data_IF_900088990343
#
_entry.id   IF_900088990343
#
_cell.length_a   1.000
_cell.length_b   1.000
_cell.length_c   1.000
_cell.angle_alpha   90.00
_cell.angle_beta   90.00
_cell.angle_gamma   90.00
#
_symmetry.space_group_name_H-M   'P 1'
#
loop_
_entity.id
_entity.type
_entity.pdbx_description
1 polymer ?
#
# COMPACT_ATOMS: atom_id res chain seq x y z
N UNK A 1 23.55 23.61 3.17
CA UNK A 1 24.41 22.67 3.59
C UNK A 1 24.25 22.81 4.84
N UNK A 2 22.99 22.18 5.65
CA UNK A 2 22.69 22.85 6.78
C UNK A 2 23.80 21.34 8.06
N UNK A 3 24.99 21.08 8.06
CA UNK A 3 25.89 20.68 8.81
C UNK A 3 26.07 20.64 9.94
N UNK A 4 25.34 19.99 10.71
CA UNK A 4 25.51 19.81 12.13
C UNK A 4 24.51 18.69 13.27
N UNK A 5 23.50 17.73 12.38
CA UNK A 5 22.52 17.32 13.11
C UNK A 5 23.36 15.71 13.28
N UNK A 6 23.34 15.14 14.83
CA UNK A 6 23.50 14.33 15.17
C UNK A 6 23.03 13.05 14.38
N UNK A 7 23.28 12.25 13.48
CA UNK A 7 22.33 11.00 13.44
C UNK A 7 21.62 9.95 14.83
N UNK A 8 20.79 9.64 14.12
CA UNK A 8 20.19 8.55 15.00
C UNK A 8 20.56 6.75 14.56
N UNK A 9 19.74 6.28 15.01
CA UNK A 9 20.41 4.87 14.89
C UNK A 9 20.46 4.08 13.37
N UNK A 10 19.59 4.46 12.49
CA UNK A 10 19.11 4.06 10.83
C UNK A 10 20.94 4.36 10.56
N UNK A 11 21.40 5.61 11.06
CA UNK A 11 22.89 5.66 10.02
C UNK A 11 23.65 4.42 9.87
N UNK A 12 23.25 3.03 10.85
CA UNK A 12 24.00 1.56 11.00
C UNK A 12 23.32 0.72 10.02
N UNK A 13 22.59 1.42 9.28
CA UNK A 13 21.50 0.54 8.44
C UNK A 13 21.92 0.16 7.30
N UNK A 14 21.66 -0.87 6.49
CA UNK A 14 22.24 -0.82 4.65
C UNK A 14 21.27 -0.46 3.83
N UNK A 15 19.81 -0.38 4.38
CA UNK A 15 18.87 0.27 2.86
C UNK A 15 18.62 1.57 2.89
N UNK A 16 19.05 2.16 1.66
CA UNK A 16 19.41 3.25 1.47
C UNK A 16 17.57 4.29 1.53
N UNK A 17 17.27 3.66 2.04
CA UNK A 17 15.75 3.91 2.36
C UNK A 17 15.59 4.69 3.66
N UNK A 18 16.00 3.37 4.99
CA UNK A 18 16.49 3.63 5.84
C UNK A 18 17.36 5.34 6.11
N UNK A 19 18.70 4.81 5.56
CA UNK A 19 20.24 5.88 6.08
C UNK A 19 18.97 7.46 5.75
N UNK A 20 18.62 7.44 4.25
CA UNK A 20 17.30 9.15 4.33
C UNK A 20 16.68 9.21 5.21
N UNK A 21 16.75 8.66 6.25
CA UNK A 21 15.93 9.03 7.56
C UNK A 21 17.23 9.07 8.66
N UNK A 22 18.40 8.77 8.51
CA UNK A 22 19.00 8.96 9.31
C UNK A 22 19.70 10.08 10.53
N UNK A 23 19.04 11.31 9.81
CA UNK A 23 19.30 12.72 10.16
C UNK A 23 18.22 13.73 10.46
N UNK A 24 17.06 12.35 10.67
CA UNK A 24 15.94 13.17 10.89
C UNK A 24 15.96 13.32 12.11
N UNK A 25 15.55 14.64 13.04
CA UNK A 25 15.05 14.81 14.49
C UNK A 25 14.65 13.88 15.05
N UNK A 26 13.54 12.79 14.47
CA UNK A 26 12.97 11.72 14.82
C UNK A 26 13.96 10.82 15.30
N UNK A 27 14.22 10.17 16.46
CA UNK A 27 14.91 9.71 17.22
C UNK A 27 14.60 7.82 16.77
N UNK A 28 14.99 7.40 15.50
CA UNK A 28 14.59 6.36 14.75
C UNK A 28 15.40 5.19 15.54
N UNK A 29 14.59 3.95 15.60
CA UNK A 29 14.82 2.39 15.54
C UNK A 29 15.23 2.22 14.65
N UNK A 30 15.91 1.15 14.16
CA UNK A 30 15.30 -0.04 13.20
C UNK A 30 14.37 -0.94 14.17
N UNK A 31 13.98 -1.65 13.32
CA UNK A 31 13.31 -3.05 14.10
C UNK A 31 14.31 -3.59 14.31
N UNK A 32 13.89 -4.20 15.84
CA UNK A 32 15.11 -5.22 16.85
C UNK A 32 14.34 -4.77 18.53
N UNK A 33 15.35 -5.88 18.75
CA UNK A 33 15.03 -6.02 19.92
C UNK A 33 15.40 -5.18 21.23
N UNK A 34 16.00 -3.93 20.78
CA UNK A 34 16.72 -3.00 21.61
C UNK A 34 15.02 -1.94 21.22
N UNK A 35 14.88 -1.67 20.40
CA UNK A 35 13.23 -0.74 20.19
C UNK A 35 12.26 -0.96 21.64
N UNK A 36 12.05 -2.43 20.93
CA UNK A 36 10.82 -2.89 22.24
C UNK A 36 11.74 -3.47 23.38
N UNK A 37 12.63 -3.58 23.93
CA UNK A 37 12.93 -3.82 25.20
C UNK A 37 12.73 -1.89 25.59
N UNK A 38 13.67 -0.98 25.30
CA UNK A 38 13.09 0.69 25.44
C UNK A 38 11.85 0.74 25.41
N UNK A 39 11.14 0.45 24.80
CA UNK A 39 9.47 0.39 24.66
C UNK A 39 8.88 -0.15 26.10
N UNK A 40 9.36 -1.36 26.41
CA UNK A 40 8.97 -2.11 27.72
C UNK A 40 9.65 -1.27 29.06
N UNK A 41 10.74 -0.87 29.07
CA UNK A 41 11.49 -0.32 30.42
C UNK A 41 10.88 1.01 30.37
N UNK A 42 10.33 1.90 29.02
CA UNK A 42 9.92 3.11 29.29
C UNK A 42 8.21 3.04 29.88
N UNK A 43 7.76 1.71 29.33
CA UNK A 43 6.18 2.02 29.46
C UNK A 43 5.65 2.69 28.18
N UNK A 44 6.49 3.16 26.93
CA UNK A 44 5.88 3.91 26.13
C UNK A 44 5.37 2.98 24.91
N UNK A 45 4.01 3.56 24.20
CA UNK A 45 3.66 3.15 22.74
C UNK A 45 4.58 3.21 21.98
N UNK A 46 4.64 2.02 20.85
CA UNK A 46 5.45 2.35 19.84
C UNK A 46 5.17 2.53 18.51
N UNK A 47 5.07 3.79 17.83
CA UNK A 47 5.05 4.31 16.46
C UNK A 47 6.01 3.55 15.05
N UNK A 48 5.20 2.51 14.49
CA UNK A 48 6.13 1.78 13.53
C UNK A 48 5.65 2.60 12.15
N UNK A 49 6.56 3.27 11.43
CA UNK A 49 6.03 3.60 10.10
C UNK A 49 7.25 2.59 8.87
N UNK A 50 6.48 2.15 8.44
CA UNK A 50 7.43 0.87 7.20
C UNK A 50 6.61 2.08 6.04
N UNK A 51 7.74 1.84 5.23
CA UNK A 51 8.00 2.21 3.65
C UNK A 51 8.46 1.66 2.74
N UNK A 52 9.05 2.53 1.83
CA UNK A 52 10.57 2.14 0.51
C UNK A 52 10.68 3.04 -0.07
N UNK A 53 11.86 2.57 -0.71
CA UNK A 53 12.54 4.00 -1.40
C UNK A 53 11.66 4.56 -2.73
N UNK A 54 11.33 4.17 -3.22
CA UNK A 54 9.67 4.59 -4.40
C UNK A 54 8.63 5.47 -3.95
N UNK A 55 8.03 5.27 -2.92
CA UNK A 55 6.83 5.35 -2.19
C UNK A 55 6.55 7.00 -2.31
N UNK A 56 6.02 7.10 -2.80
CA UNK A 56 5.43 9.10 -2.90
C UNK A 56 5.24 9.22 -2.17
N UNK A 57 4.29 8.95 -1.33
CA UNK A 57 3.42 9.05 -0.14
C UNK A 57 4.40 9.25 1.24
N UNK A 58 5.29 8.28 1.34
CA UNK A 58 6.49 8.37 2.17
C UNK A 58 7.78 9.41 2.38
N UNK A 59 8.09 9.97 0.78
CA UNK A 59 8.58 10.67 1.32
C UNK A 59 7.76 12.23 1.47
N UNK A 60 6.90 12.37 0.84
CA UNK A 60 5.63 13.43 1.78
C UNK A 60 5.48 13.43 2.99
N UNK A 61 5.55 12.72 3.30
CA UNK A 61 5.18 12.38 5.36
C UNK A 61 6.20 12.37 5.48
N UNK A 62 7.57 12.27 5.15
CA UNK A 62 8.85 12.71 5.74
C UNK A 62 9.01 13.83 6.03
N UNK A 63 8.70 14.79 4.83
CA UNK A 63 8.96 16.08 4.20
C UNK A 63 7.93 17.07 5.21
N UNK A 64 7.08 16.20 5.61
CA UNK A 64 6.13 17.33 6.06
C UNK A 64 6.22 17.26 7.60
N UNK A 65 6.39 15.70 7.81
CA UNK A 65 6.55 15.63 9.62
C UNK A 65 7.66 15.04 10.24
N UNK A 66 8.34 14.05 9.16
CA UNK A 66 9.32 13.59 10.07
C UNK A 66 11.20 14.28 10.02
N UNK A 67 11.10 15.48 9.07
CA UNK A 67 11.79 16.50 8.93
C UNK A 67 11.47 17.62 10.11
N UNK A 68 10.41 17.98 11.04
CA UNK A 68 9.27 18.49 11.57
C UNK A 68 10.32 18.91 13.20
N UNK A 69 10.81 19.50 13.64
CA UNK A 69 11.24 19.73 15.37
C UNK A 69 9.89 19.86 15.55
N UNK A 70 8.67 19.90 15.92
CA UNK A 70 7.29 19.98 16.61
C UNK A 70 6.56 18.52 16.38
N UNK A 71 6.64 17.93 15.43
CA UNK A 71 6.50 16.37 15.58
C UNK A 71 7.35 15.53 16.27
N UNK A 72 8.91 15.54 15.72
CA UNK A 72 10.27 15.04 16.37
C UNK A 72 10.04 15.23 17.58
N UNK A 73 9.33 16.60 18.28
CA UNK A 73 9.61 16.32 19.57
C UNK A 73 8.69 15.62 20.22
N UNK A 74 7.43 15.28 19.91
CA UNK A 74 6.16 14.65 20.09
C UNK A 74 6.11 13.32 20.29
N UNK A 75 6.67 12.63 18.67
CA UNK A 75 7.33 11.43 19.07
C UNK A 75 8.29 10.86 19.61
N UNK A 76 9.54 11.85 20.19
CA UNK A 76 10.66 11.52 21.07
C UNK A 76 9.89 11.59 22.67
N UNK A 77 10.03 12.42 22.75
CA UNK A 77 8.74 12.53 23.95
C UNK A 77 7.71 11.09 24.34
N UNK A 78 6.81 10.65 23.77
CA UNK A 78 5.63 10.25 24.28
C UNK A 78 5.97 8.78 23.01
N UNK A 79 6.72 8.36 22.54
CA UNK A 79 6.63 6.85 21.30
C UNK A 79 7.85 6.35 21.35
N UNK A 80 8.93 5.24 21.35
CA UNK A 80 9.57 5.12 20.47
C UNK A 80 9.28 4.63 18.98
N UNK A 81 10.04 5.35 18.24
CA UNK A 81 10.13 5.63 16.91
C UNK A 81 10.51 4.15 16.00
N UNK A 82 9.96 3.55 15.51
CA UNK A 82 10.62 2.23 14.30
C UNK A 82 10.29 2.85 13.02
N UNK A 83 11.10 2.54 12.48
CA UNK A 83 11.27 2.64 11.08
C UNK A 83 11.50 1.02 9.88
N UNK A 84 10.81 0.78 9.23
CA UNK A 84 11.00 -0.14 8.63
C UNK A 84 11.31 -0.22 7.14
N UNK A 85 12.06 -0.42 6.21
CA UNK A 85 12.01 -0.84 5.23
C UNK A 85 11.47 -1.91 4.55
N UNK A 86 10.21 -1.86 3.39
CA UNK A 86 9.51 -2.78 3.22
C UNK A 86 9.99 -3.64 2.15
N UNK A 87 11.41 -3.09 1.68
CA UNK A 87 11.89 -3.82 0.61
C UNK A 87 12.60 -4.90 1.18
N UNK A 88 13.23 -4.63 2.49
CA UNK A 88 14.29 -5.65 3.67
C UNK A 88 13.41 -6.55 4.27
N UNK A 89 12.19 -5.79 4.82
CA UNK A 89 11.30 -6.66 5.74
C UNK A 89 9.72 -6.93 5.33
N UNK A 90 9.62 -7.33 3.83
CA UNK A 90 8.12 -7.86 3.42
C UNK A 90 7.08 -8.61 4.42
N UNK A 91 8.21 -9.65 5.39
CA UNK A 91 7.19 -10.10 6.38
C UNK A 91 6.72 -9.39 7.04
N UNK A 92 7.47 -8.15 8.03
CA UNK A 92 6.57 -7.52 8.79
C UNK A 92 5.50 -6.18 8.06
N UNK A 93 5.86 -6.16 6.75
CA UNK A 93 5.06 -4.92 6.17
C UNK A 93 3.41 -5.91 5.75
N UNK A 94 3.77 -7.45 5.56
CA UNK A 94 2.25 -7.72 4.93
C UNK A 94 1.81 -8.16 6.44
N UNK A 95 2.15 -8.45 7.63
CA UNK A 95 1.33 -8.14 9.02
C UNK A 95 0.50 -7.16 9.31
N UNK A 96 1.34 -5.98 9.19
CA UNK A 96 0.76 -4.60 9.42
C UNK A 96 -0.03 -3.60 8.68
N UNK A 97 0.28 -4.44 7.34
CA UNK A 97 -0.72 -3.97 6.30
C UNK A 97 -2.23 -4.64 6.06
N UNK A 98 -2.26 -5.70 7.09
CA UNK A 98 -3.18 -6.63 7.04
C UNK A 98 -4.01 -5.86 8.04
N UNK A 99 -3.41 -5.65 9.06
CA UNK A 99 -3.86 -4.67 10.33
C UNK A 99 -4.63 -3.26 9.71
N UNK A 100 -3.79 -2.53 8.89
CA UNK A 100 -4.39 -1.35 8.74
C UNK A 100 -5.63 -1.84 7.42
N UNK A 101 -5.72 -2.56 6.79
CA UNK A 101 -6.92 -3.16 5.87
C UNK A 101 -8.14 -3.46 6.96
N UNK A 102 -7.60 -4.32 8.16
CA UNK A 102 -9.09 -4.69 9.37
C UNK A 102 -9.81 -3.50 9.48
N UNK A 103 -8.70 -2.45 10.17
CA UNK A 103 -9.51 -1.07 10.88
C UNK A 103 -9.79 -0.32 10.06
N UNK A 104 -9.43 0.32 9.08
CA UNK A 104 -9.71 0.99 8.18
C UNK A 104 -10.25 0.98 6.67
N UNK A 105 -10.34 -0.71 6.37
CA UNK A 105 -10.84 -1.13 4.92
C UNK A 105 -10.18 -1.15 3.73
N UNK A 106 -9.18 -0.40 3.71
CA UNK A 106 -8.13 -0.12 3.20
C UNK A 106 -6.80 -0.01 3.54
N UNK A 107 -5.86 -0.36 2.41
CA UNK A 107 -4.23 0.18 2.90
C UNK A 107 -3.15 0.92 2.17
N UNK A 108 -2.43 0.98 2.00
CA UNK A 108 -1.42 2.06 1.43
C UNK A 108 -0.27 2.19 2.36
N UNK A 109 0.56 3.03 1.56
CA UNK A 109 1.94 3.25 2.22
C UNK A 109 1.66 4.72 2.11
N UNK A 110 2.49 5.56 3.02
CA UNK A 110 3.78 5.25 4.38
C UNK A 110 2.49 4.39 5.44
N UNK A 111 2.71 3.08 5.90
CA UNK A 111 1.96 2.77 6.93
C UNK A 111 2.25 2.98 8.13
N UNK A 112 1.22 3.35 9.14
CA UNK A 112 1.60 4.50 10.42
C UNK A 112 0.61 3.39 11.43
N UNK A 113 1.38 2.75 12.14
CA UNK A 113 1.08 1.69 13.07
C UNK A 113 1.25 2.05 14.49
N UNK A 114 0.69 2.00 15.48
CA UNK A 114 0.58 2.14 16.76
C UNK A 114 0.60 0.39 17.69
N UNK A 115 1.27 0.46 18.14
CA UNK A 115 1.80 -0.79 18.94
C UNK A 115 2.13 -0.55 20.51
N UNK A 116 1.69 -1.41 21.14
CA UNK A 116 1.75 -1.62 22.46
C UNK A 116 3.31 -2.06 22.77
N UNK A 117 4.26 -1.72 24.01
CA UNK A 117 5.29 -2.14 24.20
C UNK A 117 5.54 -3.66 24.07
N UNK A 118 4.48 -4.48 23.71
CA UNK A 118 5.12 -6.17 23.45
C UNK A 118 4.88 -5.97 21.90
N UNK A 119 4.83 -5.02 21.09
CA UNK A 119 3.90 -4.98 19.60
C UNK A 119 3.09 -5.47 19.39
N UNK A 120 2.01 -5.29 19.77
CA UNK A 120 0.79 -5.79 19.78
C UNK A 120 -0.12 -4.39 19.01
N UNK A 121 -0.71 -4.19 17.85
CA UNK A 121 -1.61 -2.91 17.49
C UNK A 121 -2.63 -2.60 18.03
N UNK A 122 -2.84 -1.40 18.14
CA UNK A 122 -4.02 -0.80 18.79
C UNK A 122 -4.48 -0.16 17.84
N UNK A 123 -3.74 0.97 16.65
CA UNK A 123 -4.20 1.98 15.82
C UNK A 123 -3.21 1.46 14.21
N UNK A 124 -4.12 1.95 13.53
CA UNK A 124 -3.03 1.99 11.92
C UNK A 124 -3.91 2.80 11.17
N UNK A 125 -2.98 3.37 10.11
CA UNK A 125 -3.78 4.46 9.24
C UNK A 125 -2.29 4.64 8.09
N UNK A 126 -2.72 5.06 6.89
CA UNK A 126 -1.55 5.31 6.03
C UNK A 126 -0.99 6.65 6.22
N UNK A 127 -1.45 7.39 4.95
CA UNK A 127 -0.76 8.76 5.46
C UNK A 127 -1.71 10.09 6.56
N UNK A 128 -0.81 10.27 7.01
CA UNK A 128 -1.60 11.70 7.75
C UNK A 128 -0.78 12.73 7.69
N UNK A 129 -1.63 14.17 7.04
CA UNK A 129 -1.16 15.08 6.83
C UNK A 129 -0.49 16.02 8.37
N UNK A 130 0.46 16.80 8.23
CA UNK A 130 0.90 17.06 9.47
C UNK A 130 0.04 17.97 10.25
N UNK A 131 -1.10 18.59 9.98
CA UNK A 131 -2.32 19.55 10.61
C UNK A 131 -3.58 18.75 9.76
N UNK A 132 -4.48 18.66 11.00
CA UNK A 132 -5.74 18.16 10.08
C UNK A 132 -6.70 19.16 9.19
N UNK A 133 -6.75 18.59 7.62
CA UNK A 133 -7.57 19.35 6.51
C UNK A 133 -8.18 18.33 5.99
N UNK A 134 -9.48 19.08 5.56
CA UNK A 134 -10.31 18.26 4.89
C UNK A 134 -11.14 17.16 5.65
N UNK A 135 -10.97 16.91 6.56
CA UNK A 135 -11.65 15.68 7.49
C UNK A 135 -11.14 14.51 7.74
N UNK A 136 -9.99 15.29 7.57
CA UNK A 136 -8.53 14.29 7.54
C UNK A 136 -8.09 14.41 9.42
N UNK A 137 -8.32 14.10 10.57
CA UNK A 137 -7.15 13.99 11.44
C UNK A 137 -6.22 14.25 11.15
N UNK A 138 -5.04 15.37 11.51
CA UNK A 138 -3.60 16.04 11.42
C UNK A 138 -2.81 14.62 11.75
N UNK A 139 -1.78 14.55 11.62
CA UNK A 139 -0.04 13.75 12.40
C UNK A 139 -0.16 14.10 14.17
N UNK A 140 -0.14 15.39 13.82
CA UNK A 140 -0.20 15.74 15.24
C UNK A 140 -1.35 15.74 16.14
N UNK A 141 -2.70 15.58 15.56
CA UNK A 141 -4.05 15.26 16.69
C UNK A 141 -3.71 13.49 16.90
N UNK A 142 -3.52 13.00 15.92
CA UNK A 142 -3.27 11.55 15.85
C UNK A 142 -2.60 10.88 17.11
N UNK A 143 -1.33 11.47 17.14
CA UNK A 143 -0.45 11.36 18.19
C UNK A 143 -0.26 11.71 19.18
N UNK A 144 -1.06 12.88 19.52
CA UNK A 144 -1.70 12.98 20.73
C UNK A 144 -3.04 12.68 21.59
N UNK A 145 -4.01 12.60 20.56
CA UNK A 145 -5.06 11.61 21.32
C UNK A 145 -4.49 10.14 21.25
N UNK A 146 -3.59 9.69 20.57
CA UNK A 146 -3.51 7.99 20.95
C UNK A 146 -3.04 7.72 22.43
N UNK A 147 -1.75 8.92 22.43
CA UNK A 147 -1.24 8.51 23.40
C UNK A 147 -2.00 9.01 24.99
N UNK A 148 -2.80 9.78 24.63
CA UNK A 148 -3.54 10.39 26.12
C UNK A 148 -4.36 8.93 26.50
N UNK A 149 -5.17 8.56 25.04
CA UNK A 149 -5.81 7.10 25.56
C UNK A 149 -5.11 6.55 26.21
N UNK A 150 -3.80 6.19 25.73
CA UNK A 150 -2.76 5.14 25.89
C UNK A 150 -2.19 5.23 27.47
N UNK A 151 -2.13 6.35 28.01
CA UNK A 151 -2.08 7.13 29.09
C UNK A 151 -3.58 6.95 30.49
N UNK A 152 -4.45 6.90 29.89
CA UNK A 152 -5.73 7.45 30.68
C UNK A 152 -6.55 6.26 30.79
N UNK A 153 -6.73 5.06 29.73
CA UNK A 153 -7.04 4.04 29.57
C UNK A 153 -6.62 2.65 29.27
N UNK A 154 -5.41 2.36 29.60
CA UNK A 154 -4.51 1.15 29.26
C UNK A 154 -5.42 0.17 29.29
N UNK A 155 -6.20 -0.19 30.30
CA UNK A 155 -7.14 -1.34 29.85
C UNK A 155 -7.85 -1.42 28.56
N UNK A 156 -8.57 -0.61 28.03
CA UNK A 156 -8.63 -0.15 26.55
C UNK A 156 -8.55 -0.55 25.60
N UNK A 157 -7.03 -0.02 25.33
CA UNK A 157 -5.63 0.14 24.69
C UNK A 157 -5.40 -1.85 24.88
N UNK A 158 -5.26 -2.68 25.66
CA UNK A 158 -4.89 -4.04 25.77
C UNK A 158 -6.09 -4.76 25.17
N UNK A 159 -7.37 -4.02 25.28
CA UNK A 159 -8.36 -4.64 25.14
C UNK A 159 -8.54 -4.59 23.28
N UNK A 160 -8.22 -3.54 22.90
CA UNK A 160 -8.11 -3.48 21.18
C UNK A 160 -6.97 -3.93 21.05
N UNK A 161 -6.22 -4.11 21.10
CA UNK A 161 -5.21 -4.37 21.02
C UNK A 161 -5.32 -6.48 21.13
N UNK A 162 -5.63 -6.79 22.09
CA UNK A 162 -5.82 -8.47 21.89
C UNK A 162 -6.93 -8.67 21.39
N UNK A 163 -7.93 -7.83 20.63
CA UNK A 163 -8.89 -8.30 19.67
C UNK A 163 -8.37 -8.07 18.45
N UNK A 164 -7.44 -7.11 17.90
CA UNK A 164 -7.01 -6.98 16.79
C UNK A 164 -6.18 -7.87 16.26
N UNK A 165 -5.45 -8.92 17.50
CA UNK A 165 -4.55 -9.98 17.54
C UNK A 165 -4.83 -11.41 16.94
N UNK A 166 -5.91 -11.39 17.99
CA UNK A 166 -7.14 -12.82 17.63
C UNK A 166 -7.49 -12.74 16.47
N UNK A 167 -8.27 -11.69 15.72
CA UNK A 167 -8.62 -11.56 14.36
C UNK A 167 -7.39 -11.90 13.52
N UNK A 168 -6.25 -11.22 13.91
CA UNK A 168 -5.03 -11.67 13.17
C UNK A 168 -4.80 -13.53 12.95
N UNK A 169 -4.54 -13.66 14.15
CA UNK A 169 -4.19 -15.12 13.94
C UNK A 169 -5.24 -16.06 13.80
N UNK A 170 -6.80 -15.68 13.67
CA UNK A 170 -7.65 -16.47 13.37
C UNK A 170 -7.90 -16.21 11.41
N UNK A 171 -7.27 -14.78 10.87
CA UNK A 171 -7.23 -15.29 9.43
C UNK A 171 -5.67 -16.09 9.09
N UNK A 172 -4.75 -15.96 10.02
CA UNK A 172 -3.70 -16.26 9.34
C UNK A 172 -3.99 -18.45 9.40
N UNK A 173 -4.60 -18.59 9.99
CA UNK A 173 -5.49 -20.43 10.47
C UNK A 173 -6.27 -20.07 9.69
N UNK A 174 -6.75 -19.23 8.95
CA UNK A 174 -7.86 -19.44 7.92
C UNK A 174 -7.30 -19.67 6.97
N UNK A 175 -6.18 -20.32 6.59
CA UNK A 175 -5.61 -20.99 5.29
C UNK A 175 -6.11 -22.27 5.58
N UNK A 176 -8.12 -21.85 4.75
CA UNK A 176 -8.81 -22.84 4.95
C UNK A 176 -8.67 -24.27 4.67
N UNK A 177 -9.09 -25.13 5.96
CA UNK A 177 -9.64 -26.89 5.36
C UNK A 177 -10.92 -26.63 4.14
N UNK A 178 -11.40 -25.42 3.78
CA UNK A 178 -12.55 -25.29 3.06
C UNK A 178 -12.62 -25.03 1.66
N UNK A 179 -12.30 -26.66 0.71
CA UNK A 179 -12.04 -26.11 -0.66
C UNK A 179 -12.67 -25.05 -1.38
N UNK A 180 -12.19 -24.35 -1.99
CA UNK A 180 -12.91 -23.17 -2.95
C UNK A 180 -14.05 -23.80 -3.44
N UNK A 181 -15.20 -23.25 -3.34
CA UNK A 181 -16.46 -24.19 -4.47
C UNK A 181 -17.39 -23.02 -5.39
N UNK A 182 -18.14 -23.80 -6.36
CA UNK A 182 -18.59 -23.13 -7.44
C UNK A 182 -19.10 -21.94 -6.88
N UNK A 183 -19.92 -21.97 -5.70
CA UNK A 183 -20.53 -20.89 -4.57
C UNK A 183 -19.90 -19.27 -4.34
N UNK A 184 -18.65 -19.94 -4.30
CA UNK A 184 -17.00 -19.06 -3.87
C UNK A 184 -17.21 -17.80 -5.27
N UNK A 185 -17.27 -18.86 -6.72
CA UNK A 185 -16.71 -18.01 -7.79
C UNK A 185 -17.76 -17.18 -8.53
N UNK A 186 -18.99 -17.74 -8.35
CA UNK A 186 -20.04 -16.73 -8.39
C UNK A 186 -20.76 -16.22 -7.18
N UNK A 187 -19.66 -16.18 -6.25
CA UNK A 187 -20.35 -14.80 -5.13
C UNK A 187 -18.78 -13.71 -5.77
N UNK A 188 -17.67 -13.82 -5.92
CA UNK A 188 -16.88 -13.29 -6.45
C UNK A 188 -17.68 -12.68 -7.62
N UNK A 189 -18.26 -12.85 -8.85
CA UNK A 189 -18.38 -12.24 -9.74
C UNK A 189 -19.39 -11.52 -9.37
N UNK A 190 -20.05 -11.69 -9.07
CA UNK A 190 -21.67 -10.69 -8.25
C UNK A 190 -20.50 -9.62 -7.23
N UNK A 191 -19.92 -9.57 -6.86
CA UNK A 191 -19.34 -8.96 -6.09
C UNK A 191 -18.21 -7.90 -6.83
N UNK A 192 -17.77 -8.22 -7.87
CA UNK A 192 -17.03 -7.50 -8.87
C UNK A 192 -17.91 -6.82 -9.71
N UNK A 193 -19.38 -7.45 -10.12
CA UNK A 193 -20.20 -6.98 -11.15
C UNK A 193 -20.94 -5.36 -10.19
N UNK A 194 -21.02 -5.85 -9.16
CA UNK A 194 -21.65 -5.26 -8.34
C UNK A 194 -20.77 -3.75 -7.89
N UNK A 195 -19.36 -4.07 -7.73
CA UNK A 195 -18.65 -2.69 -7.87
C UNK A 195 -18.03 -1.62 -8.99
N UNK A 196 -18.22 -2.32 -10.17
CA UNK A 196 -18.10 -2.19 -11.76
C UNK A 196 -18.30 -0.66 -11.84
N UNK A 197 -17.45 0.27 -12.32
CA UNK A 197 -17.81 1.27 -12.89
C UNK A 197 -18.24 1.19 -14.33
N UNK A 198 -19.62 1.35 -14.71
CA UNK A 198 -19.70 1.14 -16.16
C UNK A 198 -19.85 2.51 -16.80
N UNK A 199 -19.16 3.61 -16.72
CA UNK A 199 -19.27 4.64 -17.11
C UNK A 199 -17.25 4.78 -17.47
N UNK A 200 -16.93 4.71 -16.66
CA UNK A 200 -15.51 4.87 -16.79
C UNK A 200 -14.70 3.53 -16.93
N UNK A 201 -14.83 2.03 -16.58
CA UNK A 201 -14.37 0.86 -16.10
C UNK A 201 -13.68 1.25 -15.43
N UNK A 202 -13.01 -0.03 -14.54
CA UNK A 202 -12.58 -0.28 -13.38
C UNK A 202 -13.49 -0.93 -12.40
N UNK A 203 -12.99 -0.97 -11.36
CA UNK A 203 -13.69 -1.37 -9.65
C UNK A 203 -13.81 0.04 -8.69
N UNK A 204 -14.93 -0.07 -8.30
CA UNK A 204 -14.65 1.52 -6.77
C UNK A 204 -14.45 2.46 -7.58
N UNK A 205 -14.28 3.50 -6.66
CA UNK A 205 -14.04 5.19 -6.84
C UNK A 205 -13.10 5.87 -7.03
N UNK A 206 -12.53 6.73 -6.92
CA UNK A 206 -11.25 7.13 -7.10
C UNK A 206 -10.69 7.11 -5.48
N UNK A 207 -8.97 6.54 -5.28
CA UNK A 207 -8.39 6.89 -6.58
C UNK A 207 -8.72 5.57 -7.19
N UNK A 208 -8.62 5.29 -8.49
CA UNK A 208 -8.76 3.89 -9.12
C UNK A 208 -7.71 3.32 -9.59
N UNK A 209 -7.57 1.89 -9.20
CA UNK A 209 -6.26 1.61 -9.59
C UNK A 209 -6.22 0.10 -10.83
N UNK A 210 -5.26 0.16 -11.85
CA UNK A 210 -5.37 -1.38 -12.37
C UNK A 210 -5.68 -2.70 -11.83
N UNK A 211 -6.33 -3.23 -11.74
CA UNK A 211 -6.62 -4.79 -10.96
C UNK A 211 -6.56 -5.74 -11.90
N UNK A 212 -5.20 -6.08 -12.67
CA UNK A 212 -5.32 -7.02 -13.61
C UNK A 212 -6.01 -8.58 -12.99
N UNK A 213 -5.76 -8.80 -12.38
CA UNK A 213 -5.67 -10.50 -11.57
C UNK A 213 -7.81 -10.68 -11.40
N UNK A 214 -8.50 -9.37 -11.30
CA UNK A 214 -9.96 -9.12 -11.44
C UNK A 214 -10.25 -9.46 -13.05
N UNK A 215 -9.47 -9.22 -13.85
CA UNK A 215 -9.83 -9.22 -15.43
C UNK A 215 -9.32 -10.38 -15.81
N UNK A 216 -8.77 -10.77 -15.49
CA UNK A 216 -8.04 -12.61 -15.29
C UNK A 216 -9.43 -13.47 -14.83
N UNK A 217 -9.50 -12.96 -13.59
CA UNK A 217 -11.17 -13.79 -13.13
C UNK A 217 -11.86 -13.88 -14.05
N UNK A 218 -12.63 -12.70 -14.51
CA UNK A 218 -13.95 -11.87 -15.54
C UNK A 218 -13.04 -12.67 -17.11
N UNK A 219 -12.31 -12.85 -17.50
CA UNK A 219 -11.89 -13.34 -18.63
C UNK A 219 -12.24 -15.00 -18.29
N UNK A 220 -11.78 -15.76 -17.45
CA UNK A 220 -12.27 -17.32 -17.06
C UNK A 220 -13.78 -17.14 -16.82
N UNK A 221 -14.25 -16.09 -15.97
CA UNK A 221 -15.69 -16.78 -15.96
C UNK A 221 -16.11 -16.64 -17.01
N UNK A 222 -16.36 -15.74 -18.12
CA UNK A 222 -16.60 -15.60 -19.40
C UNK A 222 -16.57 -16.85 -20.22
N UNK A 223 -15.16 -17.35 -19.88
CA UNK A 223 -15.05 -18.44 -20.99
C UNK A 223 -15.73 -19.80 -20.16
N UNK A 224 -16.19 -19.77 -18.95
CA UNK A 224 -16.47 -21.32 -18.23
C UNK A 224 -18.33 -20.89 -18.67
N UNK A 225 -18.91 -19.59 -18.38
CA UNK A 225 -20.52 -19.35 -18.28
C UNK A 225 -21.26 -18.93 -19.84
N UNK A 226 -19.89 -18.26 -20.26
CA UNK A 226 -20.94 -17.57 -21.60
C UNK A 226 -21.38 -15.93 -21.38
N UNK A 227 -21.29 -15.46 -19.83
CA UNK A 227 -21.38 -14.15 -19.65
C UNK A 227 -20.90 -13.34 -20.38
N UNK A 228 -21.29 -12.28 -20.98
CA UNK A 228 -20.86 -11.25 -21.92
C UNK A 228 -21.02 -10.47 -21.11
N UNK A 229 -21.75 -10.02 -19.97
CA UNK A 229 -21.26 -9.24 -19.10
C UNK A 229 -19.95 -8.73 -18.38
N UNK A 230 -19.27 -10.04 -17.79
CA UNK A 230 -17.77 -10.75 -17.65
C UNK A 230 -17.22 -10.19 -18.58
N UNK A 231 -16.96 -10.24 -19.86
CA UNK A 231 -15.89 -9.83 -21.40
C UNK A 231 -16.08 -8.08 -21.14
N UNK A 232 -17.48 -7.80 -21.06
CA UNK A 232 -17.69 -6.28 -20.65
C UNK A 232 -17.22 -5.42 -20.23
N UNK A 233 -17.22 -6.00 -19.08
CA UNK A 233 -16.47 -4.98 -17.86
C UNK A 233 -14.88 -5.55 -18.05
N UNK A 234 -14.49 -6.02 -18.66
CA UNK A 234 -12.71 -6.58 -19.51
C UNK A 234 -12.51 -5.28 -20.19
N UNK A 235 -13.06 -5.48 -21.36
CA UNK A 235 -12.78 -4.69 -22.34
C UNK A 235 -13.41 -3.13 -22.41
N UNK A 236 -14.22 -2.77 -21.91
CA UNK A 236 -14.34 -1.15 -21.17
C UNK A 236 -13.15 -0.98 -19.96
N UNK A 237 -12.94 -1.77 -18.85
CA UNK A 237 -11.47 -1.44 -17.99
C UNK A 237 -10.68 -1.32 -19.19
N UNK A 238 -10.02 -2.47 -19.71
CA UNK A 238 -8.93 -2.24 -20.16
C UNK A 238 -8.85 -0.93 -21.44
N UNK A 239 -10.03 -0.52 -22.45
CA UNK A 239 -9.86 0.91 -23.23
C UNK A 239 -10.30 1.76 -22.16
N UNK A 240 -10.64 2.00 -21.02
CA UNK A 240 -10.35 3.05 -20.04
C UNK A 240 -9.33 3.29 -19.56
N UNK A 241 -8.47 2.27 -19.14
CA UNK A 241 -7.15 2.19 -18.74
C UNK A 241 -6.16 2.71 -19.84
N UNK A 242 -6.55 2.21 -21.18
CA UNK A 242 -5.43 2.59 -22.17
C UNK A 242 -5.71 3.74 -23.05
N UNK A 243 -7.22 4.47 -22.47
CA UNK A 243 -7.50 5.99 -23.21
C UNK A 243 -7.01 6.53 -22.44
N UNK A 244 -6.95 6.58 -20.83
CA UNK A 244 -6.74 7.34 -20.02
C UNK A 244 -4.79 7.80 -19.89
N UNK A 245 -4.97 8.88 -18.55
CA UNK A 245 -3.51 9.62 -18.15
C UNK A 245 -2.89 8.85 -18.02
N UNK A 246 -3.54 7.20 -17.43
CA UNK A 246 -2.42 6.11 -16.56
C UNK A 246 -1.39 5.48 -17.45
N UNK A 247 -1.89 5.76 -18.83
CA UNK A 247 -1.24 4.99 -20.07
C UNK A 247 -0.47 6.19 -20.32
N UNK A 248 0.71 5.59 -20.48
CA UNK A 248 2.19 6.51 -21.16
C UNK A 248 1.69 6.49 -22.52
N UNK A 249 1.15 7.59 -23.37
CA UNK A 249 0.78 7.33 -24.59
C UNK A 249 2.10 7.56 -25.66
N UNK A 250 2.99 8.15 -24.96
CA UNK A 250 4.55 8.11 -25.68
C UNK A 250 5.50 7.54 -25.40
N UNK A 251 6.00 7.21 -23.94
CA UNK A 251 7.20 6.43 -22.97
C UNK A 251 6.39 5.30 -22.86
N UNK A 252 5.02 4.88 -23.09
CA UNK A 252 4.87 3.82 -22.88
C UNK A 252 4.38 3.17 -21.18
N UNK A 253 4.05 2.27 -21.09
CA UNK A 253 3.59 1.55 -19.52
C UNK A 253 2.63 2.72 -18.86
N UNK A 254 2.10 1.83 -17.82
CA UNK A 254 0.86 2.19 -17.02
C UNK A 254 1.80 2.60 -15.31
N UNK A 255 1.22 3.65 -15.51
CA UNK A 255 1.37 4.54 -14.12
C UNK A 255 0.66 3.86 -13.03
N UNK A 256 0.95 3.48 -11.56
CA UNK A 256 0.41 2.36 -10.61
C UNK A 256 -0.88 2.64 -10.48
N UNK A 257 -2.01 4.06 -10.50
CA UNK A 257 -2.96 4.30 -9.97
C UNK A 257 -3.63 5.60 -10.95
N UNK A 258 -4.82 5.85 -11.12
CA UNK A 258 -5.36 7.33 -11.11
C UNK A 258 -5.95 8.01 -10.07
N UNK A 259 -5.66 9.04 -9.90
CA UNK A 259 -6.13 9.54 -8.75
C UNK A 259 -7.69 10.37 -8.78
N UNK A 260 -8.66 9.95 -10.06
CA UNK A 260 -9.62 10.42 -10.23
C UNK A 260 -10.40 9.19 -10.36
N UNK A 261 -11.47 8.82 -10.99
CA UNK A 261 -12.26 7.71 -11.44
C UNK A 261 -12.23 7.67 -13.03
N UNK A 262 -12.27 8.58 -13.48
CA UNK A 262 -11.86 8.87 -15.30
C UNK A 262 -10.40 8.53 -15.70
N UNK A 263 -9.90 7.97 -15.32
CA UNK A 263 -8.36 7.78 -15.34
C UNK A 263 -7.41 8.44 -16.02
N UNK A 264 -8.05 9.70 -15.84
CA UNK A 264 -6.86 11.25 -16.26
C UNK A 264 -6.10 11.38 -15.46
N UNK A 265 -5.54 11.61 -14.32
CA UNK A 265 -4.81 11.97 -13.67
C UNK A 265 -4.16 10.66 -13.12
N UNK A 266 -3.19 10.42 -13.49
CA UNK A 266 -1.68 9.52 -12.89
C UNK A 266 -1.15 9.92 -11.73
N UNK A 267 -0.92 8.94 -10.89
CA UNK A 267 0.01 8.66 -10.60
C UNK A 267 0.78 8.75 -10.37
N UNK A 268 2.29 9.33 -10.86
CA UNK A 268 3.05 8.83 -12.25
C UNK A 268 4.39 7.88 -11.70
N UNK A 269 4.33 7.18 -10.36
CA UNK A 269 4.88 6.15 -10.45
C UNK A 269 4.62 5.06 -11.17
N UNK A 270 5.47 4.13 -11.68
CA UNK A 270 5.10 3.23 -12.97
C UNK A 270 6.03 1.77 -11.96
N UNK A 271 5.59 0.79 -11.80
CA UNK A 271 5.86 -0.47 -11.32
C UNK A 271 6.54 -1.42 -11.75
N UNK A 272 7.12 -2.29 -11.79
CA UNK A 272 7.24 -3.28 -12.72
C UNK A 272 6.12 -4.57 -12.66
N UNK A 273 5.63 -5.05 -11.40
CA UNK A 273 4.71 -5.71 -11.10
C UNK A 273 3.70 -5.55 -11.83
N UNK A 274 3.43 -3.74 -11.91
CA UNK A 274 1.89 -3.97 -12.23
C UNK A 274 2.02 -3.50 -13.71
N UNK A 275 2.57 -3.14 -14.54
CA UNK A 275 2.98 -3.64 -16.16
C UNK A 275 2.93 -5.07 -16.16
N UNK A 276 3.87 -5.87 -15.55
CA UNK A 276 4.06 -7.49 -15.59
C UNK A 276 2.72 -7.95 -15.69
N UNK A 277 1.83 -7.66 -14.76
CA UNK A 277 0.44 -8.20 -15.26
C UNK A 277 -0.34 -7.57 -15.70
N UNK A 278 0.03 -6.28 -16.33
CA UNK A 278 -0.86 -5.55 -17.11
C UNK A 278 -0.46 -6.57 -18.85
N UNK A 279 0.28 -6.63 -19.02
CA UNK A 279 0.93 -7.81 -20.44
C UNK A 279 0.28 -8.58 -20.32
N UNK A 280 0.78 -8.84 -19.16
CA UNK A 280 -0.76 -10.79 -19.17
C UNK A 280 -1.90 -10.33 -19.51
N UNK A 281 -2.82 -9.44 -19.01
CA UNK A 281 -4.27 -8.90 -18.90
C UNK A 281 -4.38 -9.03 -20.15
N UNK A 282 -3.48 -7.63 -20.79
CA UNK A 282 -3.81 -7.48 -22.16
C UNK A 282 -3.60 -8.64 -23.48
N UNK A 283 -2.80 -9.44 -23.32
CA UNK A 283 -2.41 -10.60 -23.99
C UNK A 283 -3.96 -11.55 -23.81
N UNK A 284 -4.37 -11.72 -22.93
CA UNK A 284 -4.74 -12.63 -22.44
C UNK A 284 -6.22 -11.99 -23.26
N UNK A 285 -6.65 -10.76 -23.17
CA UNK A 285 -7.54 -10.34 -23.74
C UNK A 285 -7.50 -10.39 -25.40
N UNK A 286 -6.66 -10.24 -25.60
CA UNK A 286 -6.29 -9.95 -27.19
C UNK A 286 -6.68 -11.59 -27.61
N UNK A 287 -6.31 -12.47 -27.03
CA UNK A 287 -6.60 -14.01 -27.05
C UNK A 287 -7.92 -14.45 -27.13
N UNK A 288 -8.73 -13.55 -26.45
CA UNK A 288 -10.14 -13.58 -26.48
C UNK A 288 -10.91 -13.14 -27.34
N UNK A 289 -10.58 -12.16 -27.74
CA UNK A 289 -11.72 -10.75 -28.43
C UNK A 289 -11.06 -11.02 -29.96
N UNK A 290 -9.53 -11.28 -30.05
CA UNK A 290 -8.83 -10.90 -31.49
C UNK A 290 -9.09 -9.55 -31.58
N UNK A 291 -8.63 -8.54 -30.68
CA UNK A 291 -8.94 -7.31 -30.85
C UNK A 291 -7.19 -6.96 -30.95
N UNK A 292 -6.88 -6.26 -32.05
CA UNK A 292 -5.71 -6.13 -32.08
C UNK A 292 -5.02 -4.98 -31.46
N UNK A 293 -5.90 -4.11 -30.59
CA UNK A 293 -5.46 -2.75 -29.93
C UNK A 293 -5.11 -3.82 -28.75
N UNK A 294 -5.71 -4.52 -28.05
CA UNK A 294 -5.01 -5.27 -27.03
C UNK A 294 -3.20 -5.75 -26.89
N UNK A 295 -3.25 -6.33 -27.85
CA UNK A 295 -2.09 -6.77 -28.69
C UNK A 295 -1.15 -5.78 -29.07
N UNK A 296 -1.77 -4.17 -29.36
CA UNK A 296 -0.74 -3.29 -29.42
C UNK A 296 0.06 -2.80 -27.82
N UNK A 297 -1.08 -2.70 -27.18
CA UNK A 297 -0.86 -2.02 -25.64
C UNK A 297 0.21 -3.26 -24.97
N UNK A 298 -0.25 -4.41 -25.32
CA UNK A 298 0.46 -5.58 -24.64
C UNK A 298 2.19 -5.32 -25.13
N UNK A 299 2.64 -5.23 -26.15
CA UNK A 299 3.91 -4.78 -26.83
C UNK A 299 4.41 -3.86 -26.44
N UNK A 300 3.50 -2.63 -26.52
CA UNK A 300 4.30 -1.40 -26.23
C UNK A 300 4.47 -1.20 -24.58
N UNK A 301 3.77 -2.28 -23.95
CA UNK A 301 4.46 -2.31 -22.28
C UNK A 301 5.55 -3.08 -22.27
N UNK A 302 5.95 -3.94 -23.08
CA UNK A 302 6.71 -5.27 -23.25
C UNK A 302 7.87 -4.59 -23.82
N UNK A 303 7.98 -2.97 -24.60
CA UNK A 303 8.59 -2.08 -24.88
C UNK A 303 9.20 -1.33 -23.87
N UNK A 304 7.67 -0.73 -23.38
CA UNK A 304 8.67 0.21 -21.66
C UNK A 304 9.53 -0.87 -21.33
N UNK A 305 8.99 -2.12 -20.43
CA UNK A 305 9.81 -3.15 -19.33
C UNK A 305 11.43 -3.21 -20.05
N UNK A 306 11.46 -3.40 -21.32
CA UNK A 306 12.63 -3.81 -21.81
C UNK A 306 13.72 -2.72 -21.76
N UNK A 307 12.79 -1.27 -22.11
CA UNK A 307 13.76 -0.31 -22.22
C UNK A 307 14.19 0.12 -20.53
N UNK A 308 13.20 0.36 -19.70
CA UNK A 308 13.27 1.15 -18.30
C UNK A 308 13.42 0.21 -17.31
N UNK A 309 12.89 -0.52 -17.29
CA UNK A 309 12.81 -1.82 -16.04
C UNK A 309 13.64 -2.96 -16.13
N UNK A 310 14.65 -2.72 -17.28
CA UNK A 310 15.43 -3.94 -17.25
C UNK A 310 17.06 -3.51 -17.34
N UNK A 311 17.44 -4.33 -16.48
CA UNK A 311 18.87 -3.57 -16.38
C UNK A 311 19.72 -4.34 -17.43
N UNK A 312 21.17 -3.49 -17.60
CA UNK A 312 22.64 -3.87 -18.66
C UNK A 312 22.47 -5.82 -18.71
N UNK A 313 22.57 -6.23 -17.48
CA UNK A 313 22.79 -7.48 -17.02
C UNK A 313 21.82 -8.34 -17.52
N UNK A 314 20.72 -7.51 -17.53
CA UNK A 314 19.36 -8.87 -17.67
C UNK A 314 18.62 -9.25 -16.98
N UNK A 315 18.83 -8.01 -15.58
CA UNK A 315 18.01 -8.39 -14.44
C UNK A 315 16.74 -7.70 -14.37
N UNK A 316 15.33 -7.56 -13.74
CA UNK A 316 14.28 -6.38 -13.63
C UNK A 316 14.86 -5.69 -12.80
N UNK A 317 14.53 -4.58 -12.30
CA UNK A 317 14.08 -3.26 -11.58
C UNK A 317 13.25 -4.01 -10.45
#
# INVERSE_FOLDING_TARGET
MKTNQKPNRLIAEKSPYLLQHAYNPVNWYPWGEEAFAKAKKENKPIFLSIGYSTCHWCHVMAHESFEDEEVAAILNEKYISIKVDREERPDIDSIYMRVCQMLTGHGGWPLSVFLTPEGKPFYAGTYFPKHSRYGRPGFIDVLTQLYDKYKENPSEITRVAEQITKELEQSAYASGTERLSLESIEKAYRQLSNSFDAVYGGFGGAPKFPIPHMLMFLMRYYQWKRDERALMMVEKTLNGMANGGIYDHIGYGFARYSTDAMWLVPHFEKMLYDNALLVIAYTEAYQLTKNERYKEIAEQIIEFVKREMTSDDGAFY
#
